data_IF_673141835857
#
_entry.id   IF_673141835857
#
_cell.length_a   1.000
_cell.length_b   1.000
_cell.length_c   1.000
_cell.angle_alpha   90.00
_cell.angle_beta   90.00
_cell.angle_gamma   90.00
#
_symmetry.space_group_name_H-M   'P 1'
#
loop_
_entity.id
_entity.type
_entity.pdbx_description
1 polymer ?
#
# COMPACT_ATOMS: atom_id res chain seq x y z
N UNK A 1 28.44 60.81 -9.03
CA UNK A 1 28.39 60.17 -10.85
C UNK A 1 28.47 58.72 -10.92
N UNK A 2 28.51 57.57 -11.22
CA UNK A 2 28.26 56.28 -11.70
C UNK A 2 28.79 55.73 -11.07
N UNK A 3 27.89 54.29 -10.63
CA UNK A 3 27.55 53.73 -11.07
C UNK A 3 28.17 52.19 -10.45
N UNK A 4 27.47 51.06 -9.42
CA UNK A 4 27.54 49.61 -9.81
C UNK A 4 25.99 48.79 -9.75
N UNK A 5 25.75 48.68 -10.33
CA UNK A 5 24.38 47.86 -10.80
C UNK A 5 25.19 46.35 -9.55
N UNK A 6 23.81 45.24 -9.55
CA UNK A 6 24.22 43.81 -9.28
C UNK A 6 23.94 43.38 -7.87
N UNK A 7 22.79 42.67 -7.18
CA UNK A 7 22.13 42.02 -8.22
C UNK A 7 20.92 41.57 -6.74
N UNK A 8 19.84 41.59 -7.23
CA UNK A 8 18.88 40.36 -7.87
C UNK A 8 19.38 38.94 -6.94
N UNK A 9 18.60 39.34 -5.51
CA UNK A 9 18.79 38.61 -4.94
C UNK A 9 17.45 37.97 -4.35
N UNK A 10 17.12 36.59 -5.60
CA UNK A 10 15.85 35.98 -5.38
C UNK A 10 15.60 34.97 -4.08
N UNK A 11 15.08 35.06 -2.95
CA UNK A 11 14.65 34.73 -2.17
C UNK A 11 12.77 34.47 -2.10
N UNK A 12 12.84 34.09 -3.49
CA UNK A 12 11.34 33.18 -3.36
C UNK A 12 11.44 31.69 -2.24
N UNK A 13 10.75 31.89 -1.20
CA UNK A 13 11.12 31.10 -0.24
C UNK A 13 9.92 30.12 -0.93
N UNK A 14 10.31 28.75 -1.77
CA UNK A 14 9.72 28.12 -1.85
C UNK A 14 9.20 27.15 -1.06
N UNK A 15 8.45 27.54 0.25
CA UNK A 15 7.64 26.95 0.64
C UNK A 15 6.93 26.18 -0.20
N UNK A 16 7.11 24.70 -0.38
CA UNK A 16 7.36 23.53 -1.06
C UNK A 16 6.42 22.87 0.31
N UNK A 17 5.22 23.75 0.82
CA UNK A 17 4.44 22.89 1.66
C UNK A 17 4.36 21.44 1.11
N UNK A 18 5.04 20.08 1.28
CA UNK A 18 5.34 19.27 1.51
C UNK A 18 3.38 19.02 1.91
N UNK A 19 2.78 19.07 0.40
CA UNK A 19 1.52 18.40 0.23
C UNK A 19 2.01 17.14 1.15
N UNK A 20 0.64 16.91 2.36
CA UNK A 20 0.67 15.61 2.87
C UNK A 20 0.99 14.41 1.38
N UNK A 21 1.68 13.73 1.30
CA UNK A 21 1.69 12.86 0.65
C UNK A 21 1.03 12.05 1.78
N UNK A 22 -0.42 12.10 2.40
CA UNK A 22 -0.93 11.08 2.82
C UNK A 22 -0.24 9.93 1.49
N UNK A 23 0.95 9.27 1.12
CA UNK A 23 1.09 7.34 0.48
C UNK A 23 -0.46 7.24 1.55
N UNK A 24 -0.76 6.78 0.83
CA UNK A 24 -1.98 5.40 0.92
C UNK A 24 -0.77 4.52 1.34
N UNK A 25 -0.29 3.96 2.28
CA UNK A 25 0.46 3.58 2.74
C UNK A 25 -0.34 2.10 2.41
N UNK A 26 -0.59 2.05 1.30
CA UNK A 26 -1.08 0.15 1.05
C UNK A 26 -0.21 -0.42 2.14
N UNK A 27 -0.95 -1.13 3.21
CA UNK A 27 -0.27 -1.93 4.25
C UNK A 27 0.23 -3.08 3.09
N UNK A 28 1.46 -3.77 3.80
CA UNK A 28 1.86 -4.86 3.12
C UNK A 28 1.02 -6.01 3.25
N UNK A 29 0.46 -6.35 2.76
CA UNK A 29 -0.20 -7.93 3.15
C UNK A 29 -1.84 -7.73 3.75
N UNK A 30 -2.43 -6.67 3.28
CA UNK A 30 -3.87 -6.48 4.04
C UNK A 30 -4.57 -7.15 3.66
N UNK A 31 -4.91 -7.88 2.66
CA UNK A 31 -5.96 -8.60 1.94
C UNK A 31 -5.77 -10.06 2.29
N UNK A 32 -6.70 -10.73 2.00
CA UNK A 32 -6.31 -12.10 1.63
C UNK A 32 -7.68 -12.73 0.98
N UNK A 33 -7.12 -14.06 0.35
CA UNK A 33 -7.76 -15.00 -0.79
C UNK A 33 -9.07 -15.60 0.17
N UNK A 34 -10.27 -14.87 -0.17
CA UNK A 34 -11.38 -16.33 0.58
C UNK A 34 -12.12 -16.79 -0.45
N UNK A 35 -11.97 -16.46 -2.07
CA UNK A 35 -12.54 -17.47 -2.95
C UNK A 35 -11.37 -16.96 -4.18
N UNK A 36 -11.57 -18.21 -5.41
CA UNK A 36 -10.94 -17.56 -6.88
C UNK A 36 -11.23 -15.87 -6.66
N UNK A 37 -10.14 -15.30 -7.10
CA UNK A 37 -9.64 -13.79 -7.62
C UNK A 37 -10.73 -13.09 -6.53
N UNK A 38 -11.44 -13.70 -5.67
CA UNK A 38 -11.93 -12.45 -4.60
C UNK A 38 -11.40 -12.33 -3.22
N UNK A 39 -11.30 -11.43 -3.10
CA UNK A 39 -10.14 -10.34 -1.87
C UNK A 39 -10.67 -9.72 -0.99
N UNK A 40 -10.37 -10.00 0.20
CA UNK A 40 -10.78 -9.26 1.29
C UNK A 40 -9.73 -9.01 2.16
N UNK A 41 -10.06 -7.84 3.16
CA UNK A 41 -9.57 -7.20 3.82
C UNK A 41 -9.56 -7.64 5.02
N UNK A 42 -7.85 -8.36 5.76
CA UNK A 42 -7.90 -9.32 6.75
C UNK A 42 -9.03 -8.67 8.27
N UNK A 43 -8.87 -7.14 8.79
CA UNK A 43 -9.99 -6.51 9.60
C UNK A 43 -11.35 -6.73 9.65
N UNK A 44 -11.88 -7.59 8.40
CA UNK A 44 -13.34 -7.37 8.36
C UNK A 44 -13.61 -9.14 8.41
N UNK A 45 -12.32 -9.82 9.10
CA UNK A 45 -12.43 -11.34 8.81
C UNK A 45 -11.87 -11.48 10.68
N UNK A 46 -12.39 -12.98 10.78
CA UNK A 46 -11.87 -13.16 12.36
C UNK A 46 -10.36 -13.16 12.45
N UNK A 47 -9.49 -12.99 13.66
CA UNK A 47 -8.53 -12.61 13.82
C UNK A 47 -7.74 -14.14 13.30
N UNK A 48 -6.90 -14.18 12.52
CA UNK A 48 -6.45 -14.99 12.05
C UNK A 48 -4.42 -14.88 11.88
N UNK A 49 -3.77 -15.75 11.15
CA UNK A 49 -2.63 -15.58 11.13
C UNK A 49 -2.18 -16.25 9.90
N UNK A 50 -1.05 -16.13 9.15
CA UNK A 50 -0.14 -16.79 8.13
C UNK A 50 0.43 -17.95 8.46
N UNK A 51 0.17 -19.58 8.27
CA UNK A 51 1.33 -20.30 8.33
C UNK A 51 1.65 -20.88 7.44
N UNK A 52 2.72 -21.47 7.81
CA UNK A 52 3.93 -22.28 6.87
C UNK A 52 2.79 -23.32 6.04
N UNK A 53 2.93 -23.21 4.54
CA UNK A 53 2.34 -23.88 3.95
C UNK A 53 2.95 -23.47 2.02
N UNK A 54 3.62 -24.40 1.56
CA UNK A 54 4.69 -24.63 0.62
C UNK A 54 3.40 -24.30 -0.46
N UNK A 55 3.88 -23.10 -1.32
CA UNK A 55 3.47 -22.94 -2.66
C UNK A 55 2.04 -22.46 -2.54
N UNK A 56 1.40 -21.62 -1.46
CA UNK A 56 0.32 -20.83 -0.73
C UNK A 56 0.74 -19.56 -0.99
N UNK A 57 -0.18 -18.49 -0.83
CA UNK A 57 -0.11 -17.11 -0.61
C UNK A 57 -0.70 -16.89 0.43
N UNK A 58 -0.39 -16.26 1.38
CA UNK A 58 -1.19 -16.13 2.78
C UNK A 58 -1.75 -14.92 2.50
N UNK A 59 -1.03 -13.62 2.30
CA UNK A 59 -1.67 -12.35 1.54
C UNK A 59 -1.34 -11.84 0.98
N UNK A 60 -1.96 -10.53 0.52
CA UNK A 60 -1.57 -9.60 -0.74
C UNK A 60 -2.11 -8.59 -0.44
N UNK A 61 -1.15 -7.44 -0.99
CA UNK A 61 -1.03 -5.95 -1.25
C UNK A 61 -2.20 -5.45 -2.14
N UNK A 62 -2.97 -4.43 -2.16
CA UNK A 62 -3.81 -4.24 -2.77
C UNK A 62 -2.49 -3.27 -3.80
N UNK A 63 -2.62 -2.88 -4.66
CA UNK A 63 -1.42 -2.23 -5.46
C UNK A 63 -2.36 -0.88 -6.82
N UNK A 64 -3.90 -0.98 -6.37
CA UNK A 64 -4.41 -0.70 -7.48
C UNK A 64 -5.88 0.03 -6.11
N UNK A 65 -5.54 1.06 -5.44
CA UNK A 65 -6.81 1.17 -4.34
C UNK A 65 -8.23 1.22 -5.06
N UNK A 66 -8.43 1.99 -6.06
CA UNK A 66 -9.77 2.50 -6.55
C UNK A 66 -10.09 0.93 -7.18
N UNK A 67 -9.36 0.02 -7.77
CA UNK A 67 -9.59 -1.21 -8.54
C UNK A 67 -10.81 -1.92 -7.76
N UNK A 68 -11.27 -2.90 -8.50
CA UNK A 68 -12.40 -4.26 -7.66
C UNK A 68 -11.49 -5.45 -7.06
N UNK A 69 -12.13 -5.72 -5.80
CA UNK A 69 -11.37 -6.79 -4.88
C UNK A 69 -11.71 -8.31 -5.59
N UNK A 70 -11.86 -8.26 -6.95
CA UNK A 70 -12.60 -9.63 -7.62
C UNK A 70 -11.91 -9.56 -8.73
N UNK A 71 -10.70 -8.52 -9.28
CA UNK A 71 -10.06 -8.32 -10.15
C UNK A 71 -7.82 -8.77 -9.27
N UNK A 72 -7.53 -9.68 -10.22
CA UNK A 72 -6.20 -10.36 -9.47
C UNK A 72 -5.63 -9.42 -9.82
N UNK A 73 -5.40 -8.52 -11.10
CA UNK A 73 -4.58 -7.53 -11.65
C UNK A 73 -4.35 -6.35 -10.64
N UNK A 74 -5.40 -5.97 -9.48
CA UNK A 74 -5.13 -4.88 -8.42
C UNK A 74 -4.53 -5.48 -7.10
N UNK A 75 -4.17 -6.61 -7.53
CA UNK A 75 -3.45 -7.35 -6.22
C UNK A 75 -1.66 -7.86 -6.42
N UNK A 76 -0.35 -7.78 -5.63
CA UNK A 76 0.23 -8.23 -5.36
C UNK A 76 0.08 -9.42 -4.19
N UNK A 77 0.80 -10.51 -4.54
CA UNK A 77 1.01 -11.66 -3.33
C UNK A 77 2.02 -10.90 -2.32
N UNK A 78 2.34 -11.11 -1.43
CA UNK A 78 2.91 -10.30 -0.04
C UNK A 78 4.11 -11.56 0.76
N UNK A 79 2.93 -12.34 1.42
CA UNK A 79 3.47 -13.78 1.95
C UNK A 79 3.56 -14.89 0.89
N UNK A 80 4.34 -15.50 0.98
CA UNK A 80 4.83 -16.73 0.45
C UNK A 80 5.13 -17.81 0.90
N UNK A 81 4.74 -18.82 0.45
CA UNK A 81 4.66 -20.40 1.10
C UNK A 81 4.01 -20.47 2.11
N UNK A 82 3.08 -19.79 2.82
CA UNK A 82 1.99 -19.40 3.85
C UNK A 82 0.59 -19.36 3.36
N UNK A 83 -0.07 -19.90 3.92
CA UNK A 83 -1.81 -19.55 3.74
C UNK A 83 -2.20 -19.18 5.54
N UNK A 84 -3.58 -18.07 4.87
CA UNK A 84 -4.11 -17.00 5.87
C UNK A 84 -5.26 -18.62 6.76
N UNK A 85 -4.79 -18.31 8.13
CA UNK A 85 -5.52 -19.47 8.43
C UNK A 85 -6.49 -18.59 9.75
N UNK A 86 -7.25 -18.62 9.88
CA UNK A 86 -8.60 -18.04 10.62
C UNK A 86 -8.85 -18.74 11.90
N UNK A 87 -8.25 -18.46 13.01
CA UNK A 87 -8.67 -18.71 14.71
C UNK A 87 -10.26 -18.89 14.42
N UNK A 88 -10.23 -20.01 15.84
CA UNK A 88 -11.21 -20.04 16.05
C UNK A 88 -11.40 -19.11 17.37
N UNK A 89 -12.58 -18.44 17.14
CA UNK A 89 -13.18 -17.72 18.26
C UNK A 89 -13.13 -18.72 19.38
#
# INVERSE_FOLDING_TARGET
>A
MKNFKLLLGAAVLFAVGSAFTTSNKAFAGEYVLIAPNTYELKTNRPAGECREMPSQICDYTKINPSGSNTDPNNFTPNTRNAQWVEGEE
#
